data_IF_738367092552
#
_entry.id   IF_738367092552
#
_cell.length_a   1.000
_cell.length_b   1.000
_cell.length_c   1.000
_cell.angle_alpha   90.00
_cell.angle_beta   90.00
_cell.angle_gamma   90.00
#
_symmetry.space_group_name_H-M   'P 1'
#
loop_
_entity.id
_entity.type
_entity.pdbx_description
1 polymer ?
#
# COMPACT_ATOMS: atom_id res chain seq x y z
N UNK A 1 15.94 41.73 41.29
CA UNK A 1 16.31 40.85 41.00
C UNK A 1 15.32 39.86 40.09
N UNK A 2 15.65 39.63 38.90
CA UNK A 2 14.88 38.84 37.73
C UNK A 2 14.49 37.56 38.70
N UNK A 3 13.19 37.20 38.57
CA UNK A 3 12.76 35.86 38.81
C UNK A 3 12.47 35.53 37.50
N UNK A 4 13.21 34.91 36.86
CA UNK A 4 12.68 34.42 35.20
C UNK A 4 11.63 33.37 35.56
N UNK A 5 10.43 33.70 35.30
CA UNK A 5 9.56 32.56 34.84
C UNK A 5 9.59 32.18 33.22
N UNK A 6 10.87 30.70 33.39
CA UNK A 6 11.28 29.76 32.45
C UNK A 6 9.55 29.40 31.96
N UNK A 7 8.68 30.15 31.18
CA UNK A 7 8.27 29.30 30.37
C UNK A 7 8.53 27.71 30.11
N UNK A 8 8.21 27.15 30.55
CA UNK A 8 8.47 25.53 30.52
C UNK A 8 8.28 25.22 29.04
N UNK A 9 8.54 25.44 28.42
CA UNK A 9 9.05 25.22 26.76
C UNK A 9 8.36 23.64 27.42
N UNK A 10 6.86 23.55 26.86
CA UNK A 10 6.78 22.07 26.77
C UNK A 10 7.32 21.52 25.58
N UNK A 11 8.56 20.71 25.74
CA UNK A 11 9.24 19.79 24.97
C UNK A 11 8.00 18.91 24.09
N UNK A 12 7.81 19.35 22.77
CA UNK A 12 6.85 17.92 22.76
C UNK A 12 7.24 16.95 22.77
N UNK A 13 6.50 16.13 23.51
CA UNK A 13 6.69 14.44 23.59
C UNK A 13 7.40 13.94 22.82
N UNK A 14 8.79 13.46 23.07
CA UNK A 14 9.69 12.58 22.37
C UNK A 14 8.65 12.06 21.29
N UNK A 15 8.41 12.13 20.56
CA UNK A 15 7.58 11.35 19.15
C UNK A 15 8.76 10.70 18.55
N UNK A 16 9.24 9.72 19.11
CA UNK A 16 9.99 8.60 18.62
C UNK A 16 11.20 9.30 17.10
N UNK A 17 11.54 8.25 16.08
CA UNK A 17 12.75 8.88 15.50
C UNK A 17 11.77 9.05 14.17
N UNK A 18 11.18 10.50 13.79
CA UNK A 18 10.63 10.97 12.55
C UNK A 18 10.90 10.38 11.41
N UNK A 19 9.98 10.03 10.83
CA UNK A 19 10.07 8.91 9.20
C UNK A 19 10.70 7.15 9.45
N UNK A 20 10.64 7.05 10.68
CA UNK A 20 10.93 5.76 11.09
C UNK A 20 11.41 4.75 9.77
N UNK A 21 10.07 4.11 9.66
CA UNK A 21 9.53 2.88 8.60
C UNK A 21 9.81 3.22 7.34
N UNK A 22 9.41 4.49 7.05
CA UNK A 22 9.88 4.71 5.82
C UNK A 22 11.70 5.16 4.92
N UNK A 23 12.08 5.94 6.05
CA UNK A 23 13.67 5.60 6.29
C UNK A 23 14.01 4.28 6.13
N UNK A 24 14.01 2.93 6.77
CA UNK A 24 14.55 2.00 6.99
C UNK A 24 14.00 1.13 5.46
N UNK A 25 12.62 1.50 5.17
CA UNK A 25 12.55 0.41 3.64
C UNK A 25 12.92 1.10 2.87
N UNK A 26 13.43 2.49 2.89
CA UNK A 26 14.11 2.83 1.63
C UNK A 26 15.94 2.88 1.85
N UNK A 27 16.22 2.30 3.08
CA UNK A 27 17.19 1.73 2.89
C UNK A 27 17.41 0.30 2.38
N UNK A 28 16.58 -0.29 2.02
CA UNK A 28 16.53 -1.69 1.38
C UNK A 28 16.35 -1.38 -0.37
N UNK A 29 17.40 -1.37 -1.40
CA UNK A 29 17.24 -1.42 -2.44
C UNK A 29 15.85 -1.80 -3.55
N UNK A 30 15.37 -3.19 -2.75
CA UNK A 30 14.50 -3.48 -3.78
C UNK A 30 13.04 -3.16 -2.97
N UNK A 31 13.20 -2.67 -1.54
CA UNK A 31 11.42 -2.14 -1.34
C UNK A 31 11.51 -0.32 -1.53
N UNK A 32 13.07 0.21 -1.77
CA UNK A 32 12.62 1.15 -2.32
C UNK A 32 12.64 1.67 -3.96
N UNK A 33 12.72 0.85 -4.50
CA UNK A 33 12.37 0.58 -6.33
C UNK A 33 10.40 0.68 -6.30
N UNK A 34 10.20 -0.06 -5.28
CA UNK A 34 8.51 -0.39 -5.16
C UNK A 34 8.22 0.83 -4.53
N UNK A 35 8.96 1.81 -3.79
CA UNK A 35 7.98 2.72 -3.17
C UNK A 35 8.40 4.22 -3.92
N UNK A 36 6.75 4.75 -5.10
CA UNK A 36 6.91 5.75 -5.39
C UNK A 36 6.99 6.81 -4.59
N UNK A 37 7.39 7.84 -5.27
CA UNK A 37 7.36 9.59 -4.52
C UNK A 37 6.00 9.69 -3.91
N UNK A 38 5.30 9.55 -4.60
CA UNK A 38 3.59 9.73 -3.85
C UNK A 38 3.44 8.76 -2.96
N UNK A 39 3.90 7.66 -2.97
CA UNK A 39 3.38 6.40 -1.67
C UNK A 39 4.47 7.20 -0.43
N UNK A 40 5.52 7.51 -0.40
CA UNK A 40 6.31 8.63 0.40
C UNK A 40 5.68 9.03 1.34
N UNK A 41 4.69 10.45 0.44
CA UNK A 41 3.74 11.19 2.06
C UNK A 41 2.78 10.28 2.76
N UNK A 42 2.37 9.12 2.26
CA UNK A 42 1.37 8.16 2.92
C UNK A 42 2.29 7.46 3.77
N UNK A 43 3.54 6.80 3.88
CA UNK A 43 4.22 5.88 4.17
C UNK A 43 4.89 7.00 5.87
N UNK A 44 4.69 8.27 6.04
CA UNK A 44 5.34 9.11 7.01
C UNK A 44 4.22 8.75 8.08
N UNK A 45 3.32 8.18 7.43
CA UNK A 45 1.86 7.84 8.92
C UNK A 45 2.11 6.23 9.54
N UNK A 46 3.47 5.28 8.64
CA UNK A 46 3.52 4.18 9.15
C UNK A 46 4.33 4.22 10.32
N UNK A 47 3.54 4.09 11.66
CA UNK A 47 3.74 3.31 12.59
C UNK A 47 4.57 2.35 12.92
N UNK A 48 3.94 1.38 12.56
CA UNK A 48 4.94 -0.18 13.19
C UNK A 48 4.42 -1.09 11.94
N UNK A 49 5.75 -2.19 11.60
CA UNK A 49 5.55 -3.55 11.27
C UNK A 49 5.31 -4.54 11.70
N UNK A 50 4.56 -5.26 11.82
CA UNK A 50 4.29 -6.07 12.42
C UNK A 50 4.34 -7.39 11.91
N UNK A 51 4.74 -8.40 12.40
CA UNK A 51 4.82 -9.90 12.11
C UNK A 51 4.42 -10.87 12.67
N UNK A 52 3.00 -11.46 11.93
CA UNK A 52 2.89 -12.84 13.01
C UNK A 52 2.56 -14.25 12.55
N UNK A 53 2.61 -15.14 13.06
CA UNK A 53 2.39 -16.82 12.95
C UNK A 53 1.18 -16.65 12.69
N UNK A 54 0.75 -17.45 11.75
CA UNK A 54 -1.01 -18.12 11.67
C UNK A 54 -1.03 -19.75 12.12
N UNK A 55 -1.35 -19.86 12.81
CA UNK A 55 -1.14 -21.78 12.95
C UNK A 55 -2.04 -22.51 11.99
N UNK A 56 -3.62 -22.08 12.06
CA UNK A 56 -4.20 -22.40 11.19
C UNK A 56 -5.50 -21.49 10.81
N UNK A 57 -5.56 -21.54 9.37
CA UNK A 57 -4.54 -21.96 8.68
C UNK A 57 -3.03 -21.71 8.38
N UNK A 58 -2.26 -22.82 8.26
CA UNK A 58 -0.89 -22.38 8.47
C UNK A 58 -0.38 -21.29 7.81
N UNK A 59 0.90 -20.57 8.10
CA UNK A 59 0.53 -18.89 7.33
C UNK A 59 1.79 -17.96 7.96
N UNK A 60 1.92 -16.87 7.37
CA UNK A 60 2.66 -15.66 8.35
C UNK A 60 1.19 -14.49 7.97
N UNK A 61 1.49 -13.60 8.99
CA UNK A 61 0.70 -11.70 8.04
C UNK A 61 1.81 -10.65 8.76
N UNK A 62 1.90 -9.78 7.46
CA UNK A 62 2.55 -8.71 7.79
C UNK A 62 1.10 -7.45 8.28
N UNK A 63 1.18 -6.79 9.38
CA UNK A 63 0.82 -5.99 9.80
C UNK A 63 1.36 -4.19 9.77
N UNK A 64 1.16 -3.33 8.64
CA UNK A 64 1.26 -2.18 9.21
C UNK A 64 0.31 -1.26 9.54
N UNK A 65 0.74 -0.88 10.67
CA UNK A 65 -0.39 0.09 11.32
C UNK A 65 0.12 1.90 11.28
N UNK A 66 -0.99 2.67 11.00
CA UNK A 66 -0.97 3.95 10.53
C UNK A 66 -1.56 4.23 11.32
N UNK A 67 -0.95 5.67 11.51
CA UNK A 67 -2.18 6.92 12.30
C UNK A 67 -2.95 7.46 11.56
N UNK A 68 -4.07 8.06 11.54
CA UNK A 68 -4.87 8.71 10.69
C UNK A 68 -4.26 9.67 9.97
N UNK A 69 -4.57 9.65 8.97
CA UNK A 69 -3.60 9.95 7.33
C UNK A 69 -4.72 10.89 6.55
N UNK A 70 -4.43 11.27 5.56
CA UNK A 70 -5.64 12.11 4.97
C UNK A 70 -5.21 10.97 3.27
N UNK A 71 -4.76 9.68 2.88
CA UNK A 71 -4.99 9.01 2.31
C UNK A 71 -5.78 8.42 2.71
N UNK A 72 -6.05 7.54 3.35
CA UNK A 72 -7.04 6.09 3.58
C UNK A 72 -7.80 5.96 5.10
N UNK A 73 -8.49 5.29 5.13
CA UNK A 73 -9.38 5.30 6.27
C UNK A 73 -8.58 4.13 7.25
N UNK A 74 -8.14 3.02 6.67
CA UNK A 74 -7.49 1.72 7.19
C UNK A 74 -6.41 2.44 8.41
N UNK A 75 -6.48 1.56 9.74
CA UNK A 75 -5.44 1.88 10.81
C UNK A 75 -4.64 1.14 10.68
N UNK A 76 -5.03 -0.38 10.07
CA UNK A 76 -3.94 -1.74 9.53
C UNK A 76 -4.19 -1.97 8.42
N UNK A 77 -3.13 -2.07 7.96
CA UNK A 77 -2.94 -3.02 6.38
C UNK A 77 -2.08 -3.86 6.58
N UNK A 78 -2.86 -5.36 6.11
CA UNK A 78 -2.74 -6.70 6.05
C UNK A 78 -2.03 -7.48 5.08
N UNK A 79 -1.12 -8.35 5.20
CA UNK A 79 -0.65 -8.93 3.62
C UNK A 79 -0.55 -10.15 4.18
N UNK A 80 -1.21 -11.10 4.36
CA UNK A 80 -1.17 -12.55 4.64
C UNK A 80 -0.74 -13.46 3.62
N UNK A 81 -0.12 -14.33 3.85
CA UNK A 81 0.44 -15.60 3.27
C UNK A 81 0.25 -16.81 3.84
N UNK A 82 -0.89 -17.69 3.49
CA UNK A 82 -0.84 -19.09 3.36
C UNK A 82 0.17 -20.10 3.39
N UNK A 83 0.16 -20.78 3.91
CA UNK A 83 1.10 -21.72 3.32
C UNK A 83 0.68 -22.98 3.52
N UNK A 84 1.02 -24.09 2.08
CA UNK A 84 0.72 -25.08 2.33
C UNK A 84 1.24 -26.04 3.23
N UNK A 85 1.21 -27.13 3.60
CA UNK A 85 2.30 -28.20 4.29
C UNK A 85 3.53 -28.25 3.50
N UNK A 86 3.30 -28.25 2.33
CA UNK A 86 4.41 -29.00 1.05
C UNK A 86 5.18 -27.71 0.58
N UNK A 87 5.74 -26.69 2.04
CA UNK A 87 6.59 -26.00 2.44
C UNK A 87 7.13 -24.44 1.32
N UNK A 88 6.07 -24.79 0.27
CA UNK A 88 6.44 -23.69 -0.65
C UNK A 88 4.80 -22.62 -0.41
N UNK A 89 5.03 -21.86 0.27
CA UNK A 89 4.26 -20.79 -0.01
C UNK A 89 4.31 -20.05 -1.20
N UNK A 90 3.02 -20.70 -1.85
CA UNK A 90 2.74 -19.84 -3.29
C UNK A 90 1.89 -18.18 -2.97
N UNK A 91 2.39 -17.41 -3.90
CA UNK A 91 2.24 -16.03 -3.87
C UNK A 91 1.10 -15.79 -4.23
N UNK A 92 0.37 -16.73 -5.25
CA UNK A 92 -0.87 -16.68 -5.92
C UNK A 92 -1.81 -16.70 -4.95
N UNK A 93 -2.00 -17.18 -3.55
CA UNK A 93 -2.72 -17.14 -2.57
C UNK A 93 -2.65 -15.96 -1.08
N UNK A 94 -1.44 -14.85 -1.39
CA UNK A 94 -1.31 -14.04 -0.98
C UNK A 94 -2.52 -12.78 -0.57
N UNK A 95 -3.51 -13.02 0.36
CA UNK A 95 -4.36 -11.96 0.70
C UNK A 95 -4.05 -10.61 1.14
N UNK A 96 -4.33 -9.73 0.52
CA UNK A 96 -3.99 -8.38 1.08
C UNK A 96 -5.52 -7.70 1.50
N UNK A 97 -5.14 -6.18 2.63
CA UNK A 97 -6.49 -5.92 2.60
C UNK A 97 -7.06 -4.90 0.95
N UNK A 98 -8.06 -4.65 1.11
CA UNK A 98 -8.51 -3.74 0.15
C UNK A 98 -7.96 -2.42 1.03
N UNK A 99 -7.70 -1.55 0.56
CA UNK A 99 -7.74 -0.35 0.83
C UNK A 99 -8.76 0.83 0.61
N UNK A 100 -9.25 1.45 2.03
CA UNK A 100 -10.58 2.25 1.76
C UNK A 100 -9.95 3.88 1.40
N UNK A 101 -9.21 4.33 0.33
CA UNK A 101 -9.23 5.21 -0.12
C UNK A 101 -10.12 6.55 -0.02
N UNK A 102 -9.80 7.33 0.75
CA UNK A 102 -10.40 9.06 0.00
C UNK A 102 -10.56 9.20 -1.45
N UNK A 103 -11.94 10.23 -1.69
CA UNK A 103 -12.04 10.43 -2.77
C UNK A 103 -10.42 11.27 -3.42
N UNK A 104 -10.05 10.76 -4.62
CA UNK A 104 -8.85 11.32 -5.35
C UNK A 104 -7.79 11.34 -4.98
N UNK A 105 -7.37 9.77 -3.88
CA UNK A 105 -6.59 10.17 -2.97
C UNK A 105 -5.69 8.34 -3.11
N UNK A 106 -6.31 7.68 -3.97
CA UNK A 106 -5.57 6.58 -4.42
C UNK A 106 -4.47 6.33 -5.06
N UNK A 107 -3.32 6.04 -4.52
CA UNK A 107 -2.10 6.12 -4.85
C UNK A 107 -1.58 5.02 -5.79
N UNK A 108 -2.47 3.46 -6.28
CA UNK A 108 -2.28 3.04 -6.86
C UNK A 108 -2.67 3.21 -8.94
N UNK A 109 -3.23 4.29 -8.83
CA UNK A 109 -4.14 4.63 -9.82
C UNK A 109 -3.75 6.34 -10.24
N UNK A 110 -3.98 6.79 -11.29
CA UNK A 110 -3.69 7.86 -11.87
C UNK A 110 -5.18 8.14 -12.89
N UNK A 111 -5.34 9.50 -13.28
CA UNK A 111 -6.42 9.79 -14.37
C UNK A 111 -5.20 10.13 -15.60
N UNK A 112 -5.63 9.86 -16.12
CA UNK A 112 -4.96 9.96 -18.14
C UNK A 112 -6.33 10.26 -18.44
N UNK A 113 -6.04 11.87 -19.30
CA UNK A 113 -7.05 12.41 -20.34
C UNK A 113 -6.70 11.96 -21.67
N UNK A 114 -7.71 11.06 -21.91
CA UNK A 114 -7.43 10.69 -23.45
C UNK A 114 -8.31 11.17 -24.16
N UNK A 115 -7.93 11.98 -26.06
CA UNK A 115 -8.81 12.32 -26.77
C UNK A 115 -8.98 11.19 -27.55
N UNK A 116 -10.02 11.39 -28.09
CA UNK A 116 -11.10 10.13 -29.50
C UNK A 116 -11.78 11.37 -30.10
N UNK A 117 -10.81 10.56 -31.22
CA UNK A 117 -11.81 11.05 -32.59
C UNK A 117 -11.59 12.46 -33.65
N UNK A 118 -12.02 12.75 -34.55
CA UNK A 118 -11.94 14.28 -35.48
C UNK A 118 -12.66 14.83 -34.75
N UNK A 119 -13.35 14.81 -33.37
CA UNK A 119 -14.07 16.03 -32.79
C UNK A 119 -13.89 15.68 -31.21
N UNK A 120 -12.45 15.97 -31.13
CA UNK A 120 -12.02 16.20 -29.53
C UNK A 120 -12.76 16.37 -28.59
N UNK A 121 -13.25 14.97 -28.37
CA UNK A 121 -14.04 14.89 -27.06
C UNK A 121 -12.89 14.26 -26.05
N UNK A 122 -12.79 15.03 -24.97
CA UNK A 122 -11.40 14.19 -23.76
C UNK A 122 -12.49 13.82 -22.61
N UNK A 123 -11.94 12.37 -22.68
CA UNK A 123 -12.31 12.19 -21.38
C UNK A 123 -11.32 11.33 -20.35
N UNK A 124 -11.60 11.15 -19.09
CA UNK A 124 -11.16 11.07 -18.13
C UNK A 124 -10.96 9.46 -17.94
N UNK A 125 -10.11 8.91 -17.85
CA UNK A 125 -10.03 7.45 -17.65
C UNK A 125 -9.08 7.14 -16.29
N UNK A 126 -9.28 6.01 -15.61
CA UNK A 126 -8.36 5.96 -14.32
C UNK A 126 -7.42 4.71 -15.02
N UNK A 127 -5.99 4.62 -14.86
CA UNK A 127 -5.15 3.94 -15.03
C UNK A 127 -4.50 3.51 -13.78
N UNK A 128 -4.25 2.08 -13.90
CA UNK A 128 -3.27 1.37 -13.26
C UNK A 128 -1.81 2.53 -12.84
N UNK A 129 -1.02 2.57 -11.57
CA UNK A 129 0.29 2.63 -11.88
C UNK A 129 1.11 2.24 -11.13
N UNK A 130 2.44 2.20 -11.10
CA UNK A 130 2.84 2.11 -9.76
C UNK A 130 3.53 2.63 -8.68
N UNK A 131 3.01 1.69 -7.43
CA UNK A 131 2.77 1.98 -6.28
C UNK A 131 3.04 0.83 -5.58
N UNK A 132 3.78 1.97 -4.14
CA UNK A 132 3.92 0.47 -2.94
C UNK A 132 2.84 -0.36 -2.65
N UNK A 133 1.55 0.70 -2.59
CA UNK A 133 0.20 0.13 -2.08
C UNK A 133 -0.06 -0.76 -3.08
N UNK A 134 0.41 -1.30 -4.30
CA UNK A 134 -0.17 -1.97 -4.95
C UNK A 134 0.27 -3.69 -4.53
N UNK A 135 1.33 -4.24 -3.51
CA UNK A 135 1.72 -4.93 -2.42
C UNK A 135 0.17 -5.58 -1.49
N UNK A 136 -0.56 -4.59 -1.38
CA UNK A 136 -1.86 -4.94 -0.81
C UNK A 136 -3.18 -5.03 -1.90
N UNK A 137 -2.89 -5.30 -2.67
CA UNK A 137 -3.88 -5.84 -3.81
C UNK A 137 -3.83 -7.02 -3.80
N UNK A 138 -4.80 -7.88 -4.12
CA UNK A 138 -5.44 -9.19 -4.42
C UNK A 138 -4.51 -9.92 -5.24
N UNK A 139 -3.72 -10.85 -5.91
CA UNK A 139 -3.49 -11.20 -7.02
C UNK A 139 -4.79 -11.47 -8.25
N UNK A 140 -4.54 -10.83 -9.14
CA UNK A 140 -5.79 -11.28 -10.32
C UNK A 140 -5.78 -12.64 -10.25
N UNK A 141 -6.82 -13.40 -10.68
CA UNK A 141 -7.15 -14.97 -10.89
C UNK A 141 -6.60 -14.82 -12.32
N UNK A 142 -5.61 -15.90 -12.58
CA UNK A 142 -5.31 -16.38 -14.04
C UNK A 142 -6.82 -16.04 -15.07
N UNK A 143 -7.10 -15.19 -15.89
CA UNK A 143 -8.22 -15.09 -17.15
C UNK A 143 -7.74 -16.78 -17.55
N UNK A 144 -8.75 -17.42 -17.79
CA UNK A 144 -8.82 -18.60 -18.43
C UNK A 144 -9.16 -18.29 -20.01
N UNK A 145 -7.75 -18.42 -20.49
CA UNK A 145 -7.50 -18.50 -22.44
C UNK A 145 -8.42 -19.08 -22.98
N UNK A 146 -9.77 -19.64 -22.41
CA UNK A 146 -9.86 -21.15 -23.13
C UNK A 146 -11.11 -20.44 -23.93
N UNK A 147 -11.48 -19.22 -24.65
CA UNK A 147 -12.69 -18.70 -25.41
C UNK A 147 -12.10 -18.85 -26.92
N UNK A 148 -11.30 -19.82 -27.17
CA UNK A 148 -11.18 -18.84 -29.08
C UNK A 148 -10.94 -20.58 -29.57
N UNK A 149 -11.58 -21.41 -29.87
CA UNK A 149 -11.75 -22.84 -31.03
C UNK A 149 -12.78 -22.81 -31.20
N UNK A 150 -13.26 -22.01 -32.11
CA UNK A 150 -14.72 -22.01 -32.94
C UNK A 150 -14.68 -22.81 -33.84
N UNK A 151 -14.54 -23.92 -34.11
CA UNK A 151 -15.20 -25.65 -35.03
C UNK A 151 -16.07 -24.33 -36.32
N UNK A 152 -15.39 -23.85 -37.07
CA UNK A 152 -16.06 -23.97 -38.53
C UNK A 152 -16.32 -25.25 -38.91
N UNK A 153 -17.99 -24.81 -38.68
CA UNK A 153 -18.66 -26.54 -39.55
C UNK A 153 -19.04 -25.50 -40.72
#
# INVERSE_FOLDING_TARGET
MEMLLRKKEIMPQNKGVPNFWLTAMKFNEGLAKEISKRDEWALKYLQDIKWCRIDDPKGFKLEFLFDPNPYFKNSVLTKIYPMSDDFVAIPEKAIGTPIEWYPGKCLSQELVEREYGLRSAKSMETEDCESFFNFFKAPEEPKDDFDYYGYDT
#
